data_IF_805592723130
#
_entry.id   IF_805592723130
#
_cell.length_a   1.000
_cell.length_b   1.000
_cell.length_c   1.000
_cell.angle_alpha   90.00
_cell.angle_beta   90.00
_cell.angle_gamma   90.00
#
_symmetry.space_group_name_H-M   'P 1'
#
loop_
_entity.id
_entity.type
_entity.pdbx_description
1 polymer ?
#
# COMPACT_ATOMS: atom_id res chain seq x y z
N UNK A 1 64.03 -27.87 -17.79
CA UNK A 1 63.15 -29.03 -17.68
C UNK A 1 63.42 -29.48 -16.37
N UNK A 2 62.39 -29.78 -16.12
CA UNK A 2 60.88 -29.37 -15.49
C UNK A 2 61.05 -28.86 -13.65
N UNK A 3 59.30 -28.23 -13.81
CA UNK A 3 58.30 -28.15 -12.44
C UNK A 3 58.81 -27.54 -11.40
N UNK A 4 57.34 -26.51 -11.30
CA UNK A 4 56.34 -26.46 -10.10
C UNK A 4 56.92 -24.66 -9.94
N UNK A 5 55.41 -24.13 -9.92
CA UNK A 5 54.50 -23.61 -8.73
C UNK A 5 54.48 -21.97 -8.74
N UNK A 6 54.09 -21.37 -9.54
CA UNK A 6 53.36 -20.18 -9.16
C UNK A 6 52.45 -19.72 -8.01
N UNK A 7 52.53 -19.53 -6.44
CA UNK A 7 51.74 -19.03 -5.64
C UNK A 7 51.31 -17.77 -5.76
N UNK A 8 50.32 -17.37 -5.17
CA UNK A 8 50.30 -15.62 -5.53
C UNK A 8 50.43 -15.32 -4.28
N UNK A 9 51.29 -14.09 -4.13
CA UNK A 9 52.00 -13.26 -2.78
C UNK A 9 51.02 -12.20 -3.08
N UNK A 10 50.19 -11.52 -1.66
CA UNK A 10 49.36 -9.74 -2.23
C UNK A 10 50.72 -9.14 -1.40
N UNK A 11 50.57 -7.68 -1.81
CA UNK A 11 51.77 -7.03 -0.94
C UNK A 11 50.91 -5.54 -0.28
N UNK A 12 51.05 -5.80 0.88
CA UNK A 12 50.74 -4.87 2.17
C UNK A 12 50.20 -3.67 2.03
N UNK A 13 49.40 -3.47 3.49
CA UNK A 13 48.88 -1.44 3.44
C UNK A 13 50.16 -0.98 3.49
N UNK A 14 49.75 0.39 3.38
CA UNK A 14 50.56 1.29 3.55
C UNK A 14 49.25 2.64 4.73
N UNK A 15 50.19 2.90 5.54
CA UNK A 15 49.20 3.76 6.54
C UNK A 15 48.96 5.09 6.35
N UNK A 16 48.80 5.88 6.19
CA UNK A 16 48.59 7.45 5.87
C UNK A 16 48.46 8.36 7.40
N UNK A 17 49.06 8.80 7.38
CA UNK A 17 48.87 9.39 8.61
C UNK A 17 47.54 10.86 8.66
N UNK A 18 46.86 11.20 9.54
CA UNK A 18 45.95 12.47 9.87
C UNK A 18 46.48 13.59 10.26
N UNK A 19 46.86 14.45 9.91
CA UNK A 19 46.56 16.22 10.72
C UNK A 19 45.72 16.52 11.56
N UNK A 20 45.49 17.38 12.59
CA UNK A 20 44.54 17.79 13.80
C UNK A 20 45.11 19.01 13.29
N UNK A 21 43.73 19.72 13.02
CA UNK A 21 43.60 21.37 13.46
C UNK A 21 41.95 21.60 13.32
N UNK A 22 40.99 22.37 13.62
CA UNK A 22 41.48 23.15 14.87
C UNK A 22 39.88 23.15 15.55
N UNK A 23 39.37 23.09 16.81
CA UNK A 23 38.18 22.68 17.10
C UNK A 23 37.38 24.12 16.61
N UNK A 24 36.09 24.49 16.36
CA UNK A 24 35.10 25.43 16.05
C UNK A 24 33.83 24.33 16.33
N UNK A 25 32.84 25.14 17.11
CA UNK A 25 31.78 24.45 16.68
C UNK A 25 30.96 24.24 15.99
N UNK A 26 30.40 23.07 15.99
CA UNK A 26 29.12 22.78 15.06
C UNK A 26 28.42 22.04 15.63
N UNK A 27 26.85 22.48 15.69
CA UNK A 27 25.96 21.47 15.84
C UNK A 27 26.08 19.99 15.66
N UNK A 28 25.37 19.26 16.60
CA UNK A 28 25.00 17.72 15.99
C UNK A 28 24.62 17.14 14.67
N UNK A 29 25.86 16.92 13.72
CA UNK A 29 26.15 16.46 12.68
C UNK A 29 25.76 14.54 13.03
N UNK A 30 24.98 14.13 12.52
CA UNK A 30 24.91 12.76 12.13
C UNK A 30 25.79 12.27 11.14
N UNK A 31 26.47 11.25 11.53
CA UNK A 31 27.57 11.06 10.62
C UNK A 31 27.34 10.93 8.69
N UNK A 32 28.43 10.38 8.57
CA UNK A 32 28.92 10.31 6.88
C UNK A 32 27.64 8.93 6.50
N UNK A 33 26.40 9.31 6.09
CA UNK A 33 25.50 8.17 5.54
C UNK A 33 26.51 8.06 4.27
N UNK A 34 26.58 6.62 3.52
CA UNK A 34 27.03 6.68 2.19
C UNK A 34 25.59 7.26 1.53
N UNK A 35 26.59 8.30 0.54
CA UNK A 35 25.37 9.01 -0.11
C UNK A 35 25.05 7.69 -1.50
N UNK A 36 24.12 6.82 -1.37
CA UNK A 36 23.11 6.17 -2.15
C UNK A 36 22.93 7.14 -3.51
N UNK A 37 23.41 6.88 -4.82
CA UNK A 37 22.95 7.89 -5.81
C UNK A 37 21.25 8.34 -5.98
N UNK A 38 21.00 9.38 -6.01
CA UNK A 38 19.60 10.13 -5.62
C UNK A 38 19.04 9.13 -6.88
N UNK A 39 17.95 8.58 -6.88
CA UNK A 39 17.16 8.05 -7.80
C UNK A 39 16.34 9.31 -7.74
N UNK A 40 15.80 9.44 -9.34
CA UNK A 40 15.14 10.53 -9.93
C UNK A 40 13.54 10.82 -8.87
N UNK A 41 13.24 11.82 -8.47
CA UNK A 41 12.32 12.03 -7.30
C UNK A 41 11.05 11.57 -7.84
N UNK A 42 10.71 11.70 -9.53
CA UNK A 42 9.40 11.36 -9.77
C UNK A 42 9.52 9.54 -10.00
N UNK A 43 10.42 8.99 -9.28
CA UNK A 43 10.60 7.72 -8.98
C UNK A 43 9.87 6.75 -7.63
N UNK A 44 10.13 7.77 -6.74
CA UNK A 44 9.81 8.07 -5.39
C UNK A 44 8.24 8.34 -5.62
N UNK A 45 7.75 9.17 -6.25
CA UNK A 45 6.21 9.83 -6.75
C UNK A 45 5.44 8.53 -6.90
N UNK A 46 5.80 8.04 -7.89
CA UNK A 46 5.70 7.09 -8.70
C UNK A 46 5.39 6.08 -7.67
N UNK A 47 5.97 5.36 -7.10
CA UNK A 47 5.72 4.42 -6.36
C UNK A 47 4.52 4.73 -4.89
N UNK A 48 4.63 5.88 -4.97
CA UNK A 48 3.33 6.19 -4.13
C UNK A 48 2.08 6.24 -5.07
N UNK A 49 2.25 6.70 -5.63
CA UNK A 49 1.27 6.98 -7.29
C UNK A 49 0.48 5.41 -7.40
N UNK A 50 1.50 4.16 -7.38
CA UNK A 50 1.07 2.47 -7.95
C UNK A 50 0.29 2.25 -6.65
N UNK A 51 0.71 2.68 -5.45
CA UNK A 51 0.11 2.02 -4.22
C UNK A 51 -1.29 2.44 -3.50
N UNK A 52 -1.22 3.72 -4.08
CA UNK A 52 -2.19 4.33 -3.70
C UNK A 52 -3.48 5.23 -4.37
N UNK A 53 -3.32 5.24 -5.48
CA UNK A 53 -4.08 5.99 -6.85
C UNK A 53 -4.16 4.94 -7.93
N UNK A 54 -3.25 4.30 -8.55
CA UNK A 54 -3.48 3.57 -9.71
C UNK A 54 -2.59 2.29 -10.05
N UNK A 55 -2.53 1.15 -9.48
CA UNK A 55 -1.46 0.48 -10.26
C UNK A 55 -1.15 -0.18 -11.61
N UNK A 56 -2.23 -0.06 -12.36
CA UNK A 56 -2.45 0.03 -13.77
C UNK A 56 -2.25 1.33 -14.81
N UNK A 57 -1.73 1.89 -14.96
CA UNK A 57 -1.88 3.52 -15.69
C UNK A 57 -0.61 3.77 -16.94
N UNK A 58 -1.26 3.74 -17.97
CA UNK A 58 -0.69 4.12 -18.95
C UNK A 58 0.03 5.81 -18.88
N UNK A 59 1.19 6.13 -17.74
CA UNK A 59 1.64 7.69 -18.09
C UNK A 59 1.54 8.85 -19.00
N UNK A 60 1.75 8.14 -20.19
CA UNK A 60 2.36 9.19 -21.17
C UNK A 60 0.76 9.25 -21.65
N UNK A 61 -0.33 8.70 -22.02
CA UNK A 61 -1.46 8.97 -22.25
C UNK A 61 -2.01 9.51 -21.00
N UNK A 62 -2.08 9.29 -20.16
CA UNK A 62 -3.10 9.72 -19.19
C UNK A 62 -2.92 11.60 -19.14
N UNK A 63 -0.72 11.77 -19.00
CA UNK A 63 -0.55 13.06 -19.20
C UNK A 63 -0.45 13.72 -20.25
N UNK A 64 -0.78 13.47 -21.51
CA UNK A 64 -1.31 13.95 -22.57
C UNK A 64 -2.71 14.30 -23.10
N UNK A 65 -3.50 13.48 -22.29
CA UNK A 65 -4.91 14.13 -22.41
C UNK A 65 -5.38 14.67 -21.51
N UNK A 66 -4.79 14.21 -20.40
CA UNK A 66 -4.91 15.23 -18.96
C UNK A 66 -4.68 16.28 -19.38
N UNK A 67 -3.43 16.89 -19.67
CA UNK A 67 -3.22 18.41 -19.95
C UNK A 67 -3.64 18.86 -21.30
N UNK A 68 -4.30 18.08 -22.28
CA UNK A 68 -5.19 18.80 -23.42
C UNK A 68 -6.61 18.72 -22.77
N UNK A 69 -7.05 18.04 -21.62
CA UNK A 69 -8.46 18.44 -21.14
C UNK A 69 -8.18 19.94 -20.34
N UNK A 70 -6.98 19.31 -19.59
CA UNK A 70 -7.14 21.01 -18.89
C UNK A 70 -6.78 22.36 -19.10
N UNK A 71 -6.26 22.06 -20.35
CA UNK A 71 -6.21 23.46 -21.12
C UNK A 71 -7.08 23.55 -22.08
N UNK A 72 -8.45 23.03 -22.52
CA UNK A 72 -9.10 23.39 -22.62
C UNK A 72 -10.42 23.75 -21.61
N UNK A 73 -10.01 23.45 -20.68
CA UNK A 73 -11.34 23.80 -19.49
C UNK A 73 -10.82 25.39 -19.01
N UNK A 74 -9.58 25.74 -19.27
CA UNK A 74 -8.98 27.08 -18.73
C UNK A 74 -9.26 27.40 -19.68
N UNK A 75 -9.36 27.55 -21.01
CA UNK A 75 -9.69 28.23 -22.10
C UNK A 75 -11.35 28.50 -22.51
N UNK A 76 -11.79 27.82 -21.42
CA UNK A 76 -13.61 27.94 -21.35
C UNK A 76 -13.80 27.02 -22.70
N UNK A 77 -13.45 26.02 -23.03
CA UNK A 77 -13.64 25.24 -24.50
C UNK A 77 -14.51 24.08 -23.80
N UNK A 78 -14.30 23.54 -22.89
CA UNK A 78 -14.80 22.85 -21.90
C UNK A 78 -14.92 22.54 -20.79
N UNK A 79 -16.00 21.70 -20.30
CA UNK A 79 -16.16 21.84 -19.04
C UNK A 79 -16.14 20.39 -18.44
N UNK A 80 -16.30 20.07 -16.78
CA UNK A 80 -15.93 18.92 -16.82
C UNK A 80 -17.18 18.27 -16.98
N UNK A 81 -18.66 18.77 -17.23
CA UNK A 81 -19.99 17.72 -17.59
C UNK A 81 -19.79 17.24 -18.94
N UNK A 82 -19.05 18.19 -19.98
CA UNK A 82 -19.06 17.77 -21.46
C UNK A 82 -18.13 16.51 -21.41
N UNK A 83 -17.09 15.55 -20.72
CA UNK A 83 -16.50 14.66 -20.81
C UNK A 83 -17.22 13.77 -20.27
N UNK A 84 -16.83 12.43 -21.22
CA UNK A 84 -17.32 10.97 -20.73
C UNK A 84 -16.68 10.43 -19.82
N UNK A 85 -17.68 9.34 -19.09
CA UNK A 85 -17.22 8.53 -18.01
C UNK A 85 -15.76 8.18 -17.93
N UNK A 86 -15.46 7.92 -19.17
CA UNK A 86 -14.30 7.59 -19.04
C UNK A 86 -12.92 8.73 -18.85
N UNK A 87 -12.91 9.60 -19.41
CA UNK A 87 -12.37 10.53 -19.70
C UNK A 87 -12.35 11.66 -18.52
N UNK A 88 -13.82 11.45 -17.78
CA UNK A 88 -13.66 12.44 -16.36
C UNK A 88 -12.60 11.28 -15.20
N UNK A 89 -12.67 9.97 -15.37
CA UNK A 89 -12.19 9.10 -14.67
C UNK A 89 -10.52 9.10 -14.85
N UNK A 90 -10.19 9.11 -16.04
CA UNK A 90 -8.77 10.05 -16.74
C UNK A 90 -8.19 10.96 -16.22
N UNK A 91 -9.02 12.06 -16.51
CA UNK A 91 -9.21 13.21 -15.65
C UNK A 91 -8.87 13.33 -14.06
N UNK A 92 -9.47 12.80 -13.12
CA UNK A 92 -9.53 12.83 -12.05
C UNK A 92 -8.20 12.09 -11.29
N UNK A 93 -8.10 10.94 -12.29
CA UNK A 93 -6.72 10.21 -11.90
C UNK A 93 -5.43 11.21 -12.31
N UNK A 94 -5.45 11.78 -13.23
CA UNK A 94 -4.47 12.77 -13.82
C UNK A 94 -4.45 13.92 -12.68
N UNK A 95 -5.39 14.49 -12.46
CA UNK A 95 -5.46 15.58 -10.99
C UNK A 95 -5.29 15.35 -10.06
N UNK A 96 -4.98 13.71 -9.27
CA UNK A 96 -4.38 13.45 -8.18
C UNK A 96 -3.21 13.29 -8.60
N UNK A 97 -2.29 12.82 -9.11
CA UNK A 97 -1.14 12.84 -9.94
C UNK A 97 -0.61 14.20 -9.50
N UNK A 98 -1.42 15.43 -10.02
CA UNK A 98 -0.68 16.94 -10.36
C UNK A 98 -0.66 16.85 -8.78
N UNK A 99 -1.54 16.45 -7.94
CA UNK A 99 -1.84 16.58 -6.24
C UNK A 99 -0.68 16.25 -5.67
N UNK A 100 -0.52 15.07 -6.13
CA UNK A 100 0.54 14.16 -5.90
C UNK A 100 1.95 14.99 -5.74
N UNK A 101 2.73 14.99 -7.09
CA UNK A 101 3.63 15.65 -7.28
C UNK A 101 4.05 16.92 -7.28
N UNK A 102 5.16 17.52 -6.60
CA UNK A 102 4.97 19.03 -6.16
C UNK A 102 5.70 19.36 -8.02
N UNK A 103 5.14 20.41 -8.19
CA UNK A 103 5.53 21.36 -9.77
C UNK A 103 5.65 20.59 -10.45
N UNK A 104 4.80 19.16 -10.34
CA UNK A 104 4.32 18.75 -12.05
C UNK A 104 3.72 19.52 -13.05
N UNK A 105 2.68 19.87 -12.46
CA UNK A 105 1.89 21.39 -13.38
C UNK A 105 2.53 22.39 -13.70
N UNK A 106 3.55 22.61 -13.05
CA UNK A 106 4.42 24.06 -13.53
C UNK A 106 5.16 23.60 -14.54
N UNK A 107 5.77 21.93 -14.41
CA UNK A 107 7.00 21.21 -15.35
C UNK A 107 5.93 20.84 -16.95
N UNK A 108 5.05 20.62 -16.59
CA UNK A 108 3.72 20.23 -18.26
C UNK A 108 3.67 21.60 -18.70
N UNK A 109 3.27 22.67 -18.42
CA UNK A 109 2.94 23.90 -18.80
C UNK A 109 4.34 25.07 -18.97
N UNK A 110 5.85 24.68 -18.44
CA UNK A 110 6.66 24.71 -19.33
C UNK A 110 6.57 25.22 -20.63
N UNK A 111 7.52 26.49 -20.71
CA UNK A 111 7.16 26.47 -22.30
C UNK A 111 8.43 25.85 -22.94
N UNK A 112 9.58 25.29 -22.49
CA UNK A 112 10.45 24.37 -22.70
C UNK A 112 10.34 23.13 -22.69
N UNK A 113 8.80 22.88 -22.39
CA UNK A 113 8.08 21.36 -21.82
C UNK A 113 8.31 20.75 -23.56
N UNK A 114 8.79 19.63 -24.00
CA UNK A 114 8.39 19.12 -25.67
C UNK A 114 8.32 17.84 -24.72
N UNK A 115 7.92 16.98 -26.14
CA UNK A 115 7.26 15.95 -26.06
C UNK A 115 8.19 14.94 -25.20
N UNK A 116 9.79 15.04 -25.32
CA UNK A 116 10.63 14.15 -24.49
C UNK A 116 10.82 14.58 -23.12
N UNK A 117 10.29 15.80 -22.83
CA UNK A 117 10.25 15.75 -20.95
C UNK A 117 9.10 15.61 -20.50
N UNK A 118 7.68 15.02 -21.58
CA UNK A 118 6.52 13.92 -21.06
C UNK A 118 6.63 12.88 -21.11
N UNK A 119 7.94 11.95 -21.94
CA UNK A 119 8.36 11.17 -21.91
C UNK A 119 9.10 10.37 -20.92
N UNK A 120 9.56 11.73 -20.52
CA UNK A 120 11.08 11.31 -19.41
C UNK A 120 9.92 11.41 -18.14
N UNK A 121 9.37 11.94 -17.96
CA UNK A 121 8.18 12.14 -16.78
C UNK A 121 7.39 10.63 -16.30
N UNK A 122 6.39 10.32 -17.42
CA UNK A 122 6.15 9.31 -18.11
C UNK A 122 7.34 8.05 -17.75
N UNK A 123 8.29 7.79 -17.93
CA UNK A 123 9.06 6.79 -17.50
C UNK A 123 9.64 6.50 -16.34
N UNK A 124 9.78 8.29 -15.51
CA UNK A 124 10.22 7.99 -14.13
C UNK A 124 9.04 7.34 -13.10
N UNK A 125 8.22 7.75 -13.81
CA UNK A 125 6.81 7.13 -12.80
C UNK A 125 6.40 5.99 -13.22
N UNK A 126 6.64 5.20 -14.46
CA UNK A 126 6.36 4.16 -14.40
C UNK A 126 7.45 3.13 -13.76
N UNK A 127 8.51 3.61 -14.09
CA UNK A 127 9.91 2.70 -13.20
C UNK A 127 9.27 2.78 -11.83
N UNK A 128 8.76 3.89 -11.17
CA UNK A 128 8.62 4.00 -9.56
C UNK A 128 7.02 2.82 -9.03
N UNK A 129 6.10 2.54 -9.76
CA UNK A 129 4.91 1.97 -10.14
C UNK A 129 5.60 0.70 -10.30
N UNK A 130 6.80 -0.04 -10.87
CA UNK A 130 6.90 -1.36 -11.53
C UNK A 130 7.72 -1.66 -10.53
N UNK A 131 8.88 -0.61 -9.73
CA UNK A 131 10.10 -0.64 -8.64
C UNK A 131 9.01 -1.01 -7.15
N UNK A 132 8.17 -0.44 -7.02
CA UNK A 132 7.01 -0.61 -5.59
C UNK A 132 6.71 -2.02 -5.74
N UNK A 133 5.69 -2.30 -6.83
CA UNK A 133 4.76 -3.73 -7.28
C UNK A 133 6.21 -4.72 -7.20
N UNK A 134 7.14 -5.07 -7.60
CA UNK A 134 8.26 -5.63 -7.70
C UNK A 134 8.73 -5.65 -6.09
N UNK A 135 8.99 -4.69 -5.10
CA UNK A 135 9.55 -5.12 -3.91
C UNK A 135 8.33 -5.77 -3.01
N UNK A 136 7.67 -4.92 -3.52
CA UNK A 136 5.74 -5.78 -2.50
C UNK A 136 5.99 -7.08 -2.78
N UNK A 137 5.69 -7.02 -3.83
CA UNK A 137 5.19 -8.81 -4.50
C UNK A 137 6.14 -9.76 -3.81
N UNK A 138 7.55 -8.97 -4.01
CA UNK A 138 8.90 -9.78 -3.77
C UNK A 138 8.31 -10.56 -1.39
N UNK A 139 8.47 -9.38 -1.29
CA UNK A 139 8.28 -9.57 0.44
C UNK A 139 6.94 -9.92 1.11
N UNK A 140 5.50 -9.71 0.14
CA UNK A 140 4.82 -10.18 0.48
C UNK A 140 4.66 -11.63 0.54
N UNK A 141 5.07 -12.20 -1.26
CA UNK A 141 5.60 -13.67 -1.71
C UNK A 141 5.53 -14.09 -0.20
N UNK A 142 6.72 -14.18 0.80
CA UNK A 142 7.58 -15.11 1.79
C UNK A 142 6.82 -14.72 2.93
N UNK A 143 5.80 -13.18 3.26
CA UNK A 143 4.96 -13.12 4.59
C UNK A 143 3.56 -14.00 4.15
N UNK A 144 3.28 -13.65 3.52
CA UNK A 144 2.10 -14.22 3.25
C UNK A 144 1.82 -15.38 3.89
N UNK A 145 2.83 -16.76 3.35
CA UNK A 145 3.05 -17.99 4.45
C UNK A 145 3.00 -17.81 5.88
N UNK A 146 3.50 -16.81 6.09
CA UNK A 146 3.46 -16.91 8.05
C UNK A 146 1.99 -16.27 8.63
N UNK A 147 1.58 -15.52 7.80
CA UNK A 147 0.37 -14.68 7.91
C UNK A 147 -0.74 -15.77 8.01
N UNK A 148 -0.93 -16.94 7.12
CA UNK A 148 -1.90 -17.53 6.76
C UNK A 148 -1.71 -18.76 7.76
N UNK A 149 -0.19 -19.28 8.38
CA UNK A 149 0.33 -20.14 9.39
C UNK A 149 -0.18 -19.86 10.92
N UNK A 150 -1.35 -20.59 11.44
CA UNK A 150 -1.50 -20.57 12.98
C UNK A 150 -0.32 -20.35 13.45
N UNK A 151 -0.38 -19.82 14.43
CA UNK A 151 0.46 -19.23 15.52
C UNK A 151 1.28 -20.35 16.14
N UNK A 152 2.59 -21.09 16.45
CA UNK A 152 3.01 -22.28 16.83
C UNK A 152 2.79 -23.37 16.04
N UNK A 153 2.33 -23.39 14.80
CA UNK A 153 2.41 -24.76 13.84
C UNK A 153 3.02 -24.36 12.66
N UNK A 154 2.66 -25.32 11.81
CA UNK A 154 3.19 -25.68 10.20
C UNK A 154 1.93 -25.79 9.52
N UNK A 155 2.00 -25.42 8.32
CA UNK A 155 1.16 -25.31 7.40
C UNK A 155 1.66 -27.36 6.48
N UNK A 156 0.49 -28.13 6.44
CA UNK A 156 0.74 -29.47 6.25
C UNK A 156 0.17 -29.63 5.14
N UNK A 157 0.07 -29.83 3.48
CA UNK A 157 2.13 -29.81 3.59
C UNK A 157 2.85 -28.57 3.58
N UNK A 158 4.17 -28.56 4.32
CA UNK A 158 5.05 -27.22 4.05
C UNK A 158 5.21 -26.70 3.01
N UNK A 159 5.19 -25.43 3.15
CA UNK A 159 5.21 -24.40 1.81
C UNK A 159 6.46 -23.46 2.14
N UNK A 160 7.39 -23.88 1.01
CA UNK A 160 8.26 -22.66 0.85
C UNK A 160 8.03 -21.28 0.97
N UNK A 161 8.44 -20.43 1.26
CA UNK A 161 8.31 -19.34 1.63
C UNK A 161 8.60 -18.45 0.33
N UNK A 162 9.21 -18.86 -1.26
CA UNK A 162 10.14 -18.78 -1.71
C UNK A 162 9.81 -19.03 -3.06
N UNK A 163 9.11 -20.23 -3.04
CA UNK A 163 8.70 -20.73 -4.18
C UNK A 163 7.19 -21.15 -4.31
N UNK A 164 6.26 -20.66 -5.21
CA UNK A 164 5.25 -20.95 -5.22
C UNK A 164 4.76 -22.18 -6.33
N UNK A 165 5.29 -22.68 -6.56
CA UNK A 165 4.44 -24.01 -7.20
C UNK A 165 3.56 -25.13 -6.70
N UNK A 166 3.65 -24.99 -5.45
CA UNK A 166 2.78 -26.07 -4.27
C UNK A 166 1.77 -24.92 -3.87
N UNK A 167 1.86 -23.41 -4.19
CA UNK A 167 0.50 -22.99 -3.42
C UNK A 167 -0.95 -22.97 -4.88
N UNK A 168 -1.82 -22.16 -4.24
CA UNK A 168 -2.69 -22.17 -4.92
C UNK A 168 -3.75 -23.28 -4.50
N UNK A 169 -4.19 -23.76 -5.25
CA UNK A 169 -5.37 -24.80 -5.37
C UNK A 169 -4.25 -26.05 -5.50
N UNK A 170 -2.92 -26.61 -5.19
CA UNK A 170 -2.20 -27.38 -5.01
C UNK A 170 -2.12 -27.40 -3.48
N UNK A 171 -2.51 -26.65 -2.61
CA UNK A 171 -1.91 -26.69 -0.86
C UNK A 171 -3.65 -26.63 -0.45
N UNK A 172 -3.96 -27.39 0.19
CA UNK A 172 -5.27 -27.07 1.26
C UNK A 172 -5.66 -25.56 1.86
N UNK A 173 -4.47 -25.32 2.48
CA UNK A 173 -4.83 -24.16 3.03
C UNK A 173 -4.83 -22.57 1.73
N UNK A 174 -4.11 -22.58 1.32
CA UNK A 174 -3.88 -21.50 -0.11
C UNK A 174 -5.67 -21.63 -0.72
N UNK A 175 -5.27 -22.60 -1.25
CA UNK A 175 -6.83 -22.70 -2.20
C UNK A 175 -7.58 -22.51 -1.47
N UNK A 176 -8.21 -22.81 0.27
CA UNK A 176 -9.68 -22.66 1.33
C UNK A 176 -9.29 -20.91 0.75
N UNK A 177 -8.39 -20.20 0.89
CA UNK A 177 -8.46 -18.91 0.43
C UNK A 177 -8.98 -18.02 -0.69
N UNK A 178 -8.14 -18.85 -1.46
CA UNK A 178 -8.07 -18.35 -3.22
C UNK A 178 -9.77 -19.20 -3.49
N UNK A 179 -10.43 -19.81 -2.78
CA UNK A 179 -11.67 -20.30 -3.43
C UNK A 179 -12.63 -19.28 -3.31
N UNK A 180 -13.15 -19.09 -5.08
CA UNK A 180 -14.27 -17.88 -5.19
C UNK A 180 -15.32 -17.93 -4.22
N UNK A 181 -16.10 -16.78 -3.83
CA UNK A 181 -17.39 -17.16 -3.19
C UNK A 181 -18.56 -17.91 -4.02
N UNK A 182 -18.64 -18.01 -5.41
CA UNK A 182 -19.86 -19.07 -5.73
C UNK A 182 -19.34 -20.30 -5.35
N UNK A 183 -18.65 -20.83 -4.95
CA UNK A 183 -17.76 -22.11 -5.01
C UNK A 183 -17.65 -22.31 -3.44
N UNK A 184 -17.69 -24.07 -3.30
CA UNK A 184 -17.47 -24.72 -1.53
C UNK A 184 -16.12 -25.17 -1.82
N UNK A 185 -15.59 -24.85 -1.17
CA UNK A 185 -13.99 -25.10 -1.01
C UNK A 185 -13.75 -26.65 -0.03
N UNK A 186 -14.86 -26.79 0.34
CA UNK A 186 -15.26 -28.08 1.64
C UNK A 186 -15.95 -29.23 0.62
N UNK A 187 -16.43 -28.98 -0.64
CA UNK A 187 -16.82 -30.32 -2.08
C UNK A 187 -15.70 -30.34 -2.22
N UNK A 188 -15.48 -32.09 -2.56
CA UNK A 188 -14.06 -32.81 -3.14
C UNK A 188 -14.23 -32.11 -4.47
N UNK A 189 -15.20 -32.44 -5.37
CA UNK A 189 -15.43 -32.39 -6.79
C UNK A 189 -15.30 -31.05 -7.20
N UNK A 190 -15.08 -29.81 -6.46
CA UNK A 190 -14.83 -28.32 -6.52
C UNK A 190 -13.26 -28.43 -6.50
N UNK A 191 -12.51 -28.96 -5.38
CA UNK A 191 -10.96 -28.73 -5.45
C UNK A 191 -10.14 -29.74 -6.32
N UNK A 192 -10.70 -30.23 -7.00
CA UNK A 192 -10.12 -31.19 -8.11
C UNK A 192 -10.60 -30.67 -9.49
N UNK A 193 -11.62 -30.00 -9.36
CA UNK A 193 -11.70 -29.06 -10.67
C UNK A 193 -10.85 -28.10 -10.86
N UNK A 194 -10.83 -27.10 -9.59
CA UNK A 194 -9.78 -26.47 -9.29
C UNK A 194 -8.70 -26.56 -9.56
N UNK A 195 -8.08 -27.62 -9.13
CA UNK A 195 -6.63 -28.25 -9.37
C UNK A 195 -6.04 -28.39 -10.70
N UNK A 196 -7.04 -29.28 -11.60
CA UNK A 196 -7.12 -29.72 -12.52
C UNK A 196 -6.78 -28.61 -13.43
N UNK A 197 -7.70 -27.41 -13.07
CA UNK A 197 -8.00 -26.44 -14.15
C UNK A 197 -8.95 -26.79 -14.90
N UNK A 198 -9.36 -27.21 -14.54
CA UNK A 198 -11.18 -27.76 -15.37
C UNK A 198 -11.86 -26.27 -15.02
N UNK A 199 -11.82 -25.92 -14.34
CA UNK A 199 -12.34 -24.42 -13.64
C UNK A 199 -11.12 -23.43 -13.23
N UNK A 200 -11.56 -22.08 -14.46
CA UNK A 200 -10.56 -21.59 -14.41
C UNK A 200 -11.17 -21.01 -13.71
N UNK A 201 -10.13 -19.50 -12.73
CA UNK A 201 -10.65 -18.74 -12.01
C UNK A 201 -10.24 -17.11 -12.97
N UNK A 202 -11.24 -16.58 -13.13
CA UNK A 202 -11.49 -15.40 -13.79
C UNK A 202 -11.47 -14.09 -12.79
N UNK A 203 -10.94 -12.68 -13.29
CA UNK A 203 -10.63 -11.69 -12.40
C UNK A 203 -11.93 -11.17 -11.46
N UNK A 204 -13.31 -11.55 -11.92
CA UNK A 204 -14.78 -11.30 -11.46
C UNK A 204 -14.96 -12.41 -10.05
N UNK A 205 -14.33 -13.81 -10.62
CA UNK A 205 -14.52 -14.39 -9.29
C UNK A 205 -13.83 -14.02 -8.17
N UNK A 206 -14.46 -13.73 -6.61
CA UNK A 206 -13.65 -13.27 -5.70
C UNK A 206 -13.24 -13.99 -5.02
N UNK A 207 -12.17 -13.93 -4.43
CA UNK A 207 -11.63 -14.90 -3.52
C UNK A 207 -12.18 -14.81 -2.06
N UNK A 208 -12.56 -15.83 -0.99
CA UNK A 208 -12.97 -15.49 -0.29
C UNK A 208 -12.17 -15.17 0.68
N UNK A 209 -10.77 -14.88 0.78
CA UNK A 209 -10.05 -14.17 1.79
C UNK A 209 -10.23 -12.51 1.66
N UNK A 210 -11.26 -12.36 0.60
CA UNK A 210 -11.53 -10.48 0.92
C UNK A 210 -12.55 -10.32 2.07
N UNK A 211 -13.03 -11.46 2.71
CA UNK A 211 -13.90 -11.56 3.74
C UNK A 211 -13.49 -11.78 4.73
N UNK A 212 -14.36 -11.29 6.02
CA UNK A 212 -14.22 -11.68 7.40
C UNK A 212 -14.55 -12.96 7.86
N UNK A 213 -13.91 -13.55 8.31
CA UNK A 213 -13.67 -15.23 8.72
C UNK A 213 -13.63 -16.00 7.43
N UNK A 214 -13.50 -15.87 6.59
CA UNK A 214 -13.72 -16.30 5.33
C UNK A 214 -15.30 -17.06 5.09
N UNK A 215 -15.97 -15.95 5.11
CA UNK A 215 -17.67 -16.13 4.79
C UNK A 215 -17.92 -15.04 4.13
N UNK A 216 -18.49 -15.26 3.16
CA UNK A 216 -19.62 -14.30 2.19
C UNK A 216 -21.16 -14.32 2.50
N UNK A 217 -21.43 -13.13 2.26
CA UNK A 217 -23.13 -13.51 2.82
C UNK A 217 -24.07 -13.12 1.32
N UNK A 218 -24.37 -14.01 0.75
CA UNK A 218 -25.23 -13.54 -0.68
C UNK A 218 -26.32 -12.77 -0.54
N UNK A 219 -27.02 -12.78 0.83
CA UNK A 219 -28.10 -11.78 1.01
C UNK A 219 -27.65 -10.26 1.72
N UNK A 220 -26.22 -10.31 2.02
CA UNK A 220 -25.63 -8.73 1.79
C UNK A 220 -23.92 -9.01 1.33
N UNK A 221 -23.91 -8.52 0.41
CA UNK A 221 -22.51 -8.53 -0.30
C UNK A 221 -21.24 -7.51 0.58
N UNK A 222 -21.60 -7.08 1.02
CA UNK A 222 -20.88 -5.86 1.62
C UNK A 222 -20.48 -6.70 3.50
N UNK A 223 -21.26 -7.40 3.81
CA UNK A 223 -20.80 -7.97 4.75
C UNK A 223 -19.37 -8.87 5.00
N UNK A 224 -19.00 -8.24 5.70
CA UNK A 224 -17.38 -8.42 6.04
C UNK A 224 -16.25 -8.67 4.82
N UNK A 225 -16.86 -7.51 3.61
CA UNK A 225 -16.10 -7.13 2.42
C UNK A 225 -14.76 -6.83 3.11
N UNK A 226 -13.35 -6.76 2.46
CA UNK A 226 -12.28 -6.34 2.37
C UNK A 226 -11.89 -6.25 4.15
N UNK A 227 -12.87 -7.51 5.29
CA UNK A 227 -12.60 -7.00 6.31
C UNK A 227 -11.18 -8.36 6.96
N UNK A 228 -11.20 -9.05 6.13
CA UNK A 228 -10.53 -10.63 6.50
C UNK A 228 -9.00 -10.30 7.05
N UNK A 229 -9.08 -11.05 8.37
CA UNK A 229 -7.30 -10.91 8.91
C UNK A 229 -6.05 -10.59 7.69
N UNK A 230 -6.12 -11.60 7.14
CA UNK A 230 -5.16 -12.20 5.70
C UNK A 230 -5.05 -10.53 5.12
N UNK A 231 -5.91 -9.92 4.97
CA UNK A 231 -6.37 -8.51 4.60
C UNK A 231 -5.59 -7.09 4.60
N UNK A 232 -5.84 -7.26 6.32
CA UNK A 232 -5.56 -6.46 7.25
C UNK A 232 -4.03 -6.68 7.73
N UNK A 233 -3.73 -7.77 8.03
CA UNK A 233 -1.74 -8.47 8.07
C UNK A 233 -1.05 -7.79 6.64
N UNK A 234 -1.53 -7.84 5.70
CA UNK A 234 -1.14 -7.58 3.84
C UNK A 234 -1.04 -5.89 4.00
N UNK A 235 -1.63 -5.46 4.61
CA UNK A 235 -1.70 -4.21 4.44
C UNK A 235 -0.87 -3.22 5.43
N UNK A 236 -0.87 -4.02 6.47
CA UNK A 236 0.45 -3.63 7.70
C UNK A 236 1.83 -4.10 7.02
N UNK A 237 1.74 -5.16 6.49
CA UNK A 237 3.25 -5.48 5.86
C UNK A 237 3.85 -4.44 4.76
N UNK A 238 2.92 -3.95 3.77
CA UNK A 238 2.72 -2.76 2.52
C UNK A 238 3.05 -1.78 3.04
N UNK A 239 2.30 -1.47 3.83
CA UNK A 239 1.96 -0.12 4.45
C UNK A 239 2.99 0.63 5.60
N UNK A 240 3.06 -0.25 6.57
CA UNK A 240 3.43 0.36 7.94
C UNK A 240 4.99 -0.54 8.51
N UNK A 241 5.19 -1.88 8.45
CA UNK A 241 5.84 -2.28 8.49
C UNK A 241 5.97 -3.73 8.68
N UNK A 242 6.79 -4.66 7.80
CA UNK A 242 6.59 -6.16 8.58
C UNK A 242 6.48 -6.27 9.96
N UNK A 243 7.60 -5.66 10.59
CA UNK A 243 7.31 -6.20 12.43
C UNK A 243 5.99 -5.75 13.20
N UNK A 244 5.35 -4.83 11.98
CA UNK A 244 3.88 -4.37 12.97
C UNK A 244 2.90 -5.65 13.36
N UNK A 245 2.72 -6.68 12.39
CA UNK A 245 2.03 -7.82 11.96
C UNK A 245 1.48 -8.30 13.47
N UNK A 246 2.65 -8.50 14.40
CA UNK A 246 2.89 -9.28 15.35
C UNK A 246 3.02 -8.46 16.83
N UNK A 247 2.93 -7.14 16.50
CA UNK A 247 3.13 -5.95 17.53
C UNK A 247 4.02 -4.87 17.17
N UNK A 248 5.10 -4.65 18.56
CA UNK A 248 5.66 -3.43 18.90
C UNK A 248 6.78 -2.81 17.92
N UNK A 249 6.90 -1.59 17.63
CA UNK A 249 7.40 -1.18 15.96
C UNK A 249 9.27 -1.57 16.54
N UNK A 250 9.66 -2.53 15.94
CA UNK A 250 11.28 -2.74 15.78
C UNK A 250 11.59 -2.53 14.60
N UNK A 251 11.27 -1.37 13.46
CA UNK A 251 11.62 -1.52 12.24
C UNK A 251 12.75 0.17 12.42
N UNK A 252 14.02 -0.18 11.67
CA UNK A 252 14.98 0.96 11.96
C UNK A 252 14.70 1.55 10.47
N UNK A 253 13.49 1.51 9.48
CA UNK A 253 13.18 2.52 8.57
C UNK A 253 11.88 2.64 9.25
N UNK A 254 11.26 3.23 8.25
CA UNK A 254 9.97 4.35 7.99
C UNK A 254 8.91 3.59 7.18
N UNK A 255 8.04 3.09 7.59
CA UNK A 255 6.98 2.50 6.73
C UNK A 255 6.11 3.87 5.20
N UNK A 256 6.28 2.81 4.47
CA UNK A 256 5.72 3.48 3.17
C UNK A 256 4.28 4.03 3.56
N UNK A 257 3.47 4.32 4.38
CA UNK A 257 2.49 5.38 4.99
C UNK A 257 3.28 6.39 5.39
N UNK A 258 3.90 6.16 6.80
CA UNK A 258 4.74 6.92 6.94
C UNK A 258 5.91 7.98 5.94
N UNK A 259 6.40 7.43 5.14
CA UNK A 259 7.44 7.82 4.09
C UNK A 259 6.58 8.82 3.53
N UNK A 260 5.36 8.97 3.24
CA UNK A 260 4.41 9.35 2.36
C UNK A 260 3.02 10.67 3.04
N UNK A 261 3.53 10.09 4.09
CA UNK A 261 2.30 10.59 5.20
C UNK A 261 1.30 10.88 4.92
N UNK A 262 0.60 9.17 4.71
CA UNK A 262 -0.02 8.70 4.63
C UNK A 262 -1.39 9.06 5.68
N UNK A 263 -2.50 9.71 6.04
CA UNK A 263 -3.34 9.69 7.14
C UNK A 263 -4.83 8.91 7.25
N UNK A 264 -5.12 8.24 6.05
CA UNK A 264 -5.76 7.84 5.16
C UNK A 264 -5.75 6.48 4.63
N UNK A 265 -6.86 4.90 4.83
CA UNK A 265 -6.30 4.09 3.88
C UNK A 265 -7.50 4.96 2.28
N UNK A 266 -7.07 4.61 1.13
CA UNK A 266 -7.78 4.62 -0.30
C UNK A 266 -8.40 3.48 -0.82
N UNK A 267 -9.22 3.68 -1.55
CA UNK A 267 -9.79 2.21 -2.08
C UNK A 267 -8.82 1.70 -3.13
N UNK A 268 -8.45 2.43 -3.70
CA UNK A 268 -6.71 2.06 -4.87
C UNK A 268 -5.56 1.60 -3.95
N UNK A 269 -5.08 1.57 -2.65
CA UNK A 269 -4.62 1.04 -1.90
C UNK A 269 -5.33 -0.79 -1.21
N UNK A 270 -6.74 -0.29 -0.66
CA UNK A 270 -7.34 -1.87 -0.64
C UNK A 270 -7.05 -2.78 -1.92
N UNK A 271 -7.00 -2.32 -3.10
CA UNK A 271 -7.45 -3.19 -4.23
C UNK A 271 -5.78 -3.29 -4.48
N UNK A 272 -4.74 -2.57 -4.33
CA UNK A 272 -3.42 -2.79 -4.66
C UNK A 272 -3.38 -3.78 -3.50
N UNK A 273 -3.60 -4.11 -2.25
CA UNK A 273 -3.18 -4.84 -1.46
C UNK A 273 -3.75 -6.29 -1.47
N UNK A 274 -4.98 -6.19 -1.96
CA UNK A 274 -5.72 -7.43 -2.23
C UNK A 274 -5.41 -7.96 -3.55
N UNK A 275 -4.87 -7.10 -4.65
CA UNK A 275 -3.96 -7.89 -5.72
C UNK A 275 -2.88 -8.43 -5.45
N UNK A 276 -1.99 -8.04 -4.49
CA UNK A 276 -0.61 -8.61 -4.07
C UNK A 276 -1.09 -9.48 -3.59
N UNK A 277 -2.04 -9.80 -2.28
CA UNK A 277 -2.30 -11.05 -1.09
C UNK A 277 -2.51 -11.99 -2.29
N UNK A 278 -3.60 -11.63 -3.38
CA UNK A 278 -4.20 -13.02 -4.18
C UNK A 278 -2.94 -13.28 -5.23
N UNK A 279 -2.10 -12.76 -5.23
CA UNK A 279 -0.72 -13.48 -6.08
C UNK A 279 -0.56 -13.72 -5.53
N UNK A 280 0.11 -13.40 -3.85
CA UNK A 280 0.98 -13.93 -3.45
C UNK A 280 0.37 -15.55 -3.01
N UNK A 281 -0.92 -15.83 -2.93
CA UNK A 281 -1.83 -17.07 -2.49
C UNK A 281 -1.78 -18.39 -4.06
N UNK A 282 -1.22 -17.95 -4.99
CA UNK A 282 -1.67 -18.58 -6.35
C UNK A 282 0.24 -18.88 -6.63
N UNK A 283 -0.56 -20.59 -7.91
CA UNK A 283 0.86 -20.97 -7.62
C UNK A 283 1.14 -20.57 -8.93
N UNK A 284 0.73 -19.21 -9.43
CA UNK A 284 1.78 -18.54 -11.10
C UNK A 284 2.97 -17.84 -10.69
N UNK A 285 4.22 -18.14 -11.16
CA UNK A 285 5.38 -17.63 -11.31
C UNK A 285 5.72 -16.29 -11.37
N UNK A 286 4.77 -15.69 -12.36
CA UNK A 286 4.31 -14.45 -12.79
C UNK A 286 3.80 -13.60 -12.44
N UNK A 287 4.00 -12.14 -12.38
CA UNK A 287 2.64 -11.38 -12.41
C UNK A 287 2.54 -10.88 -13.23
N UNK A 288 1.84 -11.23 -14.27
CA UNK A 288 1.34 -10.96 -15.76
C UNK A 288 0.21 -9.91 -15.85
N UNK A 289 0.39 -9.11 -16.71
CA UNK A 289 -0.79 -8.31 -16.97
C UNK A 289 -1.75 -8.81 -18.19
N UNK A 290 -1.29 -9.94 -18.75
CA UNK A 290 -2.10 -10.51 -20.03
C UNK A 290 -2.26 -11.94 -19.60
N UNK A 291 -1.63 -12.51 -18.35
CA UNK A 291 -2.19 -14.07 -18.11
C UNK A 291 -3.69 -14.50 -17.90
N UNK A 292 -4.09 -15.21 -18.78
CA UNK A 292 -5.78 -15.22 -18.61
C UNK A 292 -6.16 -16.60 -17.09
N UNK A 293 -4.92 -16.84 -16.57
CA UNK A 293 -4.94 -17.99 -15.49
C UNK A 293 -4.78 -17.37 -14.17
N UNK A 294 -4.00 -15.63 -14.22
CA UNK A 294 -4.49 -14.99 -13.09
C UNK A 294 -5.93 -13.48 -13.00
N UNK A 295 -5.27 -12.99 -14.43
CA UNK A 295 -5.82 -11.89 -14.74
C UNK A 295 -6.41 -11.17 -13.47
N UNK A 296 -4.66 -10.53 -12.60
CA UNK A 296 -4.22 -10.36 -11.66
C UNK A 296 -4.79 -8.12 -12.24
N UNK A 297 -5.29 -8.07 -13.27
CA UNK A 297 -5.28 -6.43 -13.67
C UNK A 297 -7.10 -6.38 -13.72
N UNK A 298 -7.91 -7.21 -14.39
CA UNK A 298 -9.16 -7.44 -14.34
C UNK A 298 -9.70 -7.69 -12.58
N UNK A 299 -9.10 -8.66 -11.96
CA UNK A 299 -9.15 -8.88 -10.66
C UNK A 299 -9.20 -7.32 -10.08
N UNK A 300 -7.94 -5.94 -10.14
CA UNK A 300 -8.02 -5.14 -9.57
C UNK A 300 -8.56 -4.04 -10.01
N UNK A 301 -9.22 -4.00 -11.31
CA UNK A 301 -10.23 -3.06 -11.50
C UNK A 301 -11.31 -3.68 -11.18
N UNK A 302 -12.11 -4.32 -11.17
CA UNK A 302 -13.50 -5.07 -10.75
C UNK A 302 -13.18 -4.32 -9.38
N UNK A 303 -12.60 -5.21 -8.43
CA UNK A 303 -12.32 -4.51 -6.92
C UNK A 303 -12.36 -2.83 -6.46
N UNK A 304 -11.70 -1.97 -7.46
CA UNK A 304 -11.16 -0.83 -7.73
C UNK A 304 -12.94 0.17 -7.71
N UNK A 305 -13.40 -0.75 -9.11
CA UNK A 305 -14.57 -0.03 -9.30
C UNK A 305 -15.63 -0.15 -8.75
N UNK A 306 -15.76 -1.48 -7.61
CA UNK A 306 -16.65 -2.02 -6.35
C UNK A 306 -16.88 -0.50 -5.57
N UNK A 307 -15.30 -0.36 -5.16
CA UNK A 307 -14.41 0.58 -3.92
C UNK A 307 -15.09 2.00 -4.71
N UNK A 308 -15.05 2.23 -6.00
CA UNK A 308 -15.30 3.86 -6.28
C UNK A 308 -16.44 3.97 -7.11
N UNK A 309 -17.45 3.32 -6.69
CA UNK A 309 -18.78 3.13 -7.32
C UNK A 309 -20.20 3.79 -6.49
N UNK A 310 -20.45 5.19 -7.62
CA UNK A 310 -21.06 5.89 -5.97
C UNK A 310 -22.68 5.63 -5.37
N UNK A 311 -22.76 4.54 -6.01
CA UNK A 311 -24.36 3.62 -5.63
C UNK A 311 -23.88 2.84 -4.42
N UNK A 312 -22.45 3.02 -4.16
CA UNK A 312 -22.01 2.13 -2.67
C UNK A 312 -20.91 2.85 -2.03
N UNK A 313 -21.22 4.34 -2.39
CA UNK A 313 -20.32 4.89 -1.56
C UNK A 313 -20.47 5.02 0.06
N UNK A 314 -21.65 5.02 0.51
CA UNK A 314 -21.83 5.24 2.42
C UNK A 314 -21.07 3.90 2.43
N UNK A 315 -21.59 2.66 2.08
CA UNK A 315 -21.06 1.16 2.58
C UNK A 315 -19.00 1.32 2.44
N UNK A 316 -18.73 1.95 1.30
CA UNK A 316 -17.63 2.38 1.05
C UNK A 316 -16.57 3.28 2.21
N UNK A 317 -17.71 4.07 2.32
CA UNK A 317 -17.43 5.58 3.80
C UNK A 317 -17.04 4.59 4.91
N UNK A 318 -17.88 3.55 5.26
CA UNK A 318 -18.07 2.61 6.41
C UNK A 318 -17.03 1.93 6.26
N UNK A 319 -16.68 0.97 5.37
CA UNK A 319 -15.22 0.27 5.10
C UNK A 319 -14.01 1.18 5.45
N UNK A 320 -13.62 2.41 5.06
CA UNK A 320 -12.63 3.36 4.91
C UNK A 320 -12.23 3.18 6.50
N UNK A 321 -13.97 4.14 7.10
CA UNK A 321 -13.26 4.47 8.52
C UNK A 321 -12.79 3.42 9.22
N UNK A 322 -13.41 2.43 9.21
CA UNK A 322 -13.06 0.70 10.01
C UNK A 322 -11.32 0.87 9.61
N UNK A 323 -11.32 0.56 8.11
CA UNK A 323 -9.62 0.80 8.01
C UNK A 323 -8.99 1.61 8.93
N UNK A 324 -9.16 2.71 8.63
CA UNK A 324 -8.51 4.28 9.27
C UNK A 324 -8.28 3.99 11.07
N UNK A 325 -9.34 3.45 11.47
CA UNK A 325 -9.19 2.89 13.03
C UNK A 325 -8.10 1.87 13.22
N UNK A 326 -8.28 0.66 12.28
CA UNK A 326 -6.67 -0.31 12.23
C UNK A 326 -5.67 -0.07 12.10
N UNK A 327 -5.50 1.46 11.09
CA UNK A 327 -3.74 1.48 10.24
C UNK A 327 -3.60 2.69 10.97
N UNK A 328 -4.33 3.84 11.35
CA UNK A 328 -4.20 4.89 11.46
C UNK A 328 -4.89 5.14 12.55
N UNK A 329 -4.61 4.34 13.88
CA UNK A 329 -5.60 4.67 15.18
C UNK A 329 -5.18 6.35 15.92
N UNK A 330 -3.85 6.65 15.65
CA UNK A 330 -3.57 7.96 16.39
C UNK A 330 -4.00 9.02 15.57
N UNK A 331 -4.51 8.78 13.89
CA UNK A 331 -4.78 10.14 13.68
C UNK A 331 -6.26 10.16 13.81
N UNK A 332 -7.02 8.98 13.62
CA UNK A 332 -8.57 8.92 14.01
C UNK A 332 -9.10 9.88 15.43
N UNK A 333 -7.71 9.29 16.52
CA UNK A 333 -8.01 10.02 17.75
C UNK A 333 -7.33 10.87 17.83
N UNK A 334 -6.32 11.42 17.11
CA UNK A 334 -6.62 13.49 16.76
C UNK A 334 -7.47 13.93 16.51
N UNK A 335 -7.96 13.52 15.19
CA UNK A 335 -9.45 14.20 14.75
C UNK A 335 -10.23 13.86 15.87
N UNK A 336 -11.24 13.20 16.10
CA UNK A 336 -11.88 13.45 17.19
C UNK A 336 -11.70 14.11 18.51
N UNK A 337 -10.07 14.84 18.36
CA UNK A 337 -10.44 15.15 19.55
C UNK A 337 -10.13 14.75 21.12
N UNK A 338 -9.64 13.81 20.76
CA UNK A 338 -9.94 12.93 22.20
C UNK A 338 -9.05 13.02 23.14
N UNK A 339 -9.45 14.06 24.15
CA UNK A 339 -8.00 13.87 24.79
C UNK A 339 -8.25 12.69 26.29
N UNK A 340 -7.08 11.82 26.42
CA UNK A 340 -7.27 10.93 27.11
C UNK A 340 -7.53 11.97 28.87
N UNK A 341 -8.49 11.30 29.15
CA UNK A 341 -9.17 11.94 30.40
C UNK A 341 -8.56 12.07 31.51
N UNK A 342 -7.45 10.87 31.72
CA UNK A 342 -5.95 10.86 33.14
C UNK A 342 -5.03 11.69 32.19
N UNK A 343 -5.13 12.75 30.90
CA UNK A 343 -3.35 13.55 30.65
C UNK A 343 -3.74 14.52 31.44
N UNK A 344 -2.08 14.95 31.57
CA UNK A 344 -2.13 16.14 32.51
C UNK A 344 -2.88 17.08 31.86
N UNK A 345 -2.71 17.37 30.77
CA UNK A 345 -3.74 18.37 29.96
C UNK A 345 -5.77 18.32 30.33
N UNK A 346 -6.31 17.14 30.64
CA UNK A 346 -7.55 17.10 30.42
C UNK A 346 -7.56 17.42 32.11
N UNK A 347 -6.54 17.23 33.00
CA UNK A 347 -6.49 17.32 34.56
C UNK A 347 -6.20 18.86 34.97
N UNK A 348 -5.70 19.65 33.79
CA UNK A 348 -5.36 21.45 34.16
C UNK A 348 -6.71 21.13 33.50
N UNK A 349 -7.10 21.37 32.82
CA UNK A 349 -8.37 21.82 32.27
C UNK A 349 -9.61 21.68 33.37
N UNK A 350 -9.84 19.99 33.64
CA UNK A 350 -10.61 20.31 35.17
C UNK A 350 -10.39 20.89 36.50
N UNK A 351 -9.15 21.44 36.76
CA UNK A 351 -8.58 22.29 37.60
C UNK A 351 -8.91 23.62 37.49
N UNK A 352 -8.39 24.06 36.09
CA UNK A 352 -9.41 25.57 35.79
C UNK A 352 -10.94 25.40 36.02
N UNK A 353 -11.32 24.26 35.69
CA UNK A 353 -13.15 24.49 35.65
C UNK A 353 -13.75 24.35 37.27
N UNK A 354 -13.02 23.41 38.50
CA UNK A 354 -13.20 23.60 39.39
C UNK A 354 -12.75 25.46 40.31
N UNK A 355 -11.74 25.90 39.48
CA UNK A 355 -11.50 27.18 40.28
C UNK A 355 -12.20 28.37 39.61
N UNK A 356 -12.90 28.34 38.42
CA UNK A 356 -13.85 29.06 37.74
C UNK A 356 -15.07 29.35 38.61
N UNK A 357 -15.66 27.64 39.10
CA UNK A 357 -17.04 27.61 39.61
C UNK A 357 -16.92 28.06 40.88
N UNK A 358 -15.92 27.95 41.84
CA UNK A 358 -16.44 28.75 43.09
C UNK A 358 -17.15 27.65 44.25
N UNK A 359 -16.46 27.96 45.56
CA UNK A 359 -17.17 26.94 46.55
C UNK A 359 -18.80 27.85 46.32
N UNK A 360 -20.14 26.77 46.22
CA UNK A 360 -21.07 27.18 46.55
C UNK A 360 -21.02 27.14 48.51
N UNK A 361 -21.31 28.48 48.69
CA UNK A 361 -20.77 29.04 50.28
C UNK A 361 -22.20 28.01 50.98
N UNK A 362 -21.72 27.18 51.89
CA UNK A 362 -22.10 26.66 52.87
C UNK A 362 -21.96 27.59 54.04
N UNK A 363 -22.60 28.86 54.28
CA UNK A 363 -22.33 29.74 55.26
C UNK A 363 -23.46 28.91 56.39
N UNK A 364 -22.91 28.24 57.33
CA UNK A 364 -23.45 27.94 58.88
C UNK A 364 -22.54 28.96 60.00
N UNK A 365 -22.99 29.98 59.99
CA UNK A 365 -22.38 30.43 61.59
C UNK A 365 -23.51 30.67 62.52
N UNK A 366 -23.14 29.62 63.47
CA UNK A 366 -23.92 29.45 64.80
C UNK A 366 -23.07 31.16 65.49
N UNK A 367 -24.54 32.05 65.30
CA UNK A 367 -24.27 32.48 66.93
C UNK A 367 -25.46 33.50 67.11
#
# INVERSE_FOLDING_TARGET
>A
MPTHNRENEAPSSSLGKRSRSDDGERPFMLGPTKKFAKTDPLVHYGRHFGRTIRMFCGFEPLLNSGATIETAIKAGRLTIDDLGDEERKEYEIFNELLRLVPELRERLWNKDANSNEILYIASMLAKGVAGARSDDNKSLKAAIIEIITPKGSVLTPTLSRNVKTDRGFFHVTTGKYLCPTELDWNDEATRNALRSGQITMTGDQWPIFLYENLKYNPQDPWEGFMKSKIMVSAYKHVFTSPSSVDGEPRATRSGNAAIHGMKRVTPASLAYVATLARFSLTSSPTFSRTDRVTDNKRFYNLVLEALEDPEEATEVDTLLEWWDRKIFPNMVAIASGSIPRNSAFAQMKERRRRLTLGPVGNNTATA
#
